data_IF_732672051919
#
_entry.id   IF_732672051919
#
_cell.length_a   1.000
_cell.length_b   1.000
_cell.length_c   1.000
_cell.angle_alpha   90.00
_cell.angle_beta   90.00
_cell.angle_gamma   90.00
#
_symmetry.space_group_name_H-M   'P 1'
#
loop_
_entity.id
_entity.type
_entity.pdbx_description
1 polymer ?
#
# COMPACT_ATOMS: atom_id res chain seq x y z
N UNK A 1 -19.52 9.89 18.39
CA UNK A 1 -20.90 9.56 18.36
C UNK A 1 -21.21 9.89 16.78
N UNK A 2 -21.08 8.69 16.12
CA UNK A 2 -21.60 8.96 14.11
C UNK A 2 -22.67 8.17 14.43
N UNK A 3 -24.07 8.72 13.95
CA UNK A 3 -24.66 7.98 13.77
C UNK A 3 -25.91 7.87 12.79
N UNK A 4 -26.11 6.62 11.89
CA UNK A 4 -26.28 6.49 10.59
C UNK A 4 -25.18 6.17 9.17
N UNK A 5 -24.51 4.97 9.51
CA UNK A 5 -23.90 5.13 8.20
C UNK A 5 -24.83 4.73 6.76
N UNK A 6 -25.07 6.03 6.36
CA UNK A 6 -26.17 5.44 5.47
C UNK A 6 -24.87 4.93 3.94
N UNK A 7 -25.73 3.93 3.80
CA UNK A 7 -25.22 3.27 2.74
C UNK A 7 -25.40 3.56 1.70
N UNK A 8 -24.47 4.21 0.17
CA UNK A 8 -25.06 4.89 -1.15
C UNK A 8 -25.92 3.68 -1.60
N UNK A 9 -26.93 4.97 -2.01
CA UNK A 9 -27.72 3.53 -2.64
C UNK A 9 -27.28 2.72 -3.72
N UNK A 10 -26.00 3.21 -4.56
CA UNK A 10 -25.62 2.29 -5.48
C UNK A 10 -25.10 1.32 -5.19
N UNK A 11 -24.73 1.13 -3.69
CA UNK A 11 -24.08 0.33 -3.13
C UNK A 11 -25.42 -0.66 -1.81
N UNK A 12 -26.25 -0.52 -2.03
CA UNK A 12 -27.26 -1.07 -1.21
C UNK A 12 -27.85 -2.78 -1.58
N UNK A 13 -27.79 -2.78 -2.91
CA UNK A 13 -27.76 -3.90 -3.53
C UNK A 13 -26.43 -4.84 -2.91
N UNK A 14 -25.24 -4.39 -3.19
CA UNK A 14 -24.11 -5.42 -2.54
C UNK A 14 -23.80 -5.59 -0.74
N UNK A 15 -24.76 -4.49 0.02
CA UNK A 15 -24.86 -4.40 1.67
C UNK A 15 -25.71 -5.40 1.86
N UNK A 16 -26.55 -5.69 0.30
CA UNK A 16 -27.80 -6.84 1.65
C UNK A 16 -27.31 -8.08 1.37
N UNK A 17 -25.93 -8.65 0.86
CA UNK A 17 -25.67 -9.68 1.08
C UNK A 17 -24.49 -10.11 1.64
N UNK A 18 -23.99 -9.20 2.52
CA UNK A 18 -23.38 -8.97 3.74
C UNK A 18 -23.99 -8.73 5.06
N UNK A 19 -23.47 -9.13 6.42
CA UNK A 19 -24.12 -9.07 7.39
C UNK A 19 -24.08 -7.37 7.98
N UNK A 20 -25.09 -6.98 8.55
CA UNK A 20 -25.46 -5.54 8.78
C UNK A 20 -23.92 -4.98 10.13
N UNK A 21 -23.88 -5.69 10.72
CA UNK A 21 -22.69 -5.55 11.72
C UNK A 21 -21.26 -5.03 10.59
N UNK A 22 -21.31 -5.54 10.10
CA UNK A 22 -20.03 -5.49 8.77
C UNK A 22 -19.93 -3.69 7.73
N UNK A 23 -20.74 -3.24 7.94
CA UNK A 23 -21.25 -2.27 7.09
C UNK A 23 -20.69 -1.10 7.32
N UNK A 24 -19.87 -0.89 8.51
CA UNK A 24 -19.51 0.41 8.85
C UNK A 24 -17.90 -0.08 8.59
N UNK A 25 -17.53 -1.46 8.73
CA UNK A 25 -16.20 -1.65 8.24
C UNK A 25 -16.29 -1.62 6.36
N UNK A 26 -17.47 -1.98 6.03
CA UNK A 26 -17.36 -2.13 4.34
C UNK A 26 -17.16 -0.48 3.53
N UNK A 27 -17.62 0.26 4.73
CA UNK A 27 -17.89 2.12 4.20
C UNK A 27 -16.06 2.27 4.79
N UNK A 28 -15.83 2.15 5.69
CA UNK A 28 -14.50 2.45 6.29
C UNK A 28 -13.53 2.43 5.09
N UNK A 29 -13.24 0.65 5.02
CA UNK A 29 -12.05 0.56 3.78
C UNK A 29 -12.88 0.64 2.37
N UNK A 30 -13.99 1.33 1.82
CA UNK A 30 -14.42 1.68 0.50
C UNK A 30 -13.29 2.81 0.61
N UNK A 31 -13.59 4.29 2.00
CA UNK A 31 -12.72 5.18 1.81
C UNK A 31 -11.61 5.00 1.80
N UNK A 32 -10.64 4.18 2.53
CA UNK A 32 -9.36 4.03 2.12
C UNK A 32 -8.94 3.59 0.65
N UNK A 33 -9.81 2.74 0.19
CA UNK A 33 -9.54 2.84 -1.70
C UNK A 33 -9.64 3.63 -2.23
N UNK A 34 -10.75 4.80 -1.64
CA UNK A 34 -11.20 5.84 -2.88
C UNK A 34 -9.69 6.74 -2.36
N UNK A 35 -9.34 7.22 -0.78
CA UNK A 35 -7.96 7.55 -1.10
C UNK A 35 -6.94 7.15 -1.63
N UNK A 36 -6.53 5.59 -1.51
CA UNK A 36 -5.02 4.55 -2.65
C UNK A 36 -5.87 5.09 -3.55
N UNK A 37 -6.98 5.35 -4.60
CA UNK A 37 -7.10 5.25 -6.10
C UNK A 37 -6.77 6.88 -6.18
N UNK A 38 -6.96 7.76 -5.61
CA UNK A 38 -6.91 8.98 -5.73
C UNK A 38 -5.15 9.55 -5.75
N UNK A 39 -4.79 8.90 -5.12
CA UNK A 39 -3.13 8.66 -4.91
C UNK A 39 -2.42 7.71 -5.77
N UNK A 40 -2.77 6.95 -6.35
CA UNK A 40 -2.46 5.67 -7.73
C UNK A 40 -1.18 4.73 -6.48
N UNK A 41 -1.22 3.90 -7.91
CA UNK A 41 -0.03 2.40 -6.90
C UNK A 41 1.30 3.06 -7.71
N UNK A 42 2.12 3.15 -6.76
CA UNK A 42 3.43 3.46 -7.62
C UNK A 42 4.01 2.22 -8.38
N UNK A 43 4.40 2.03 -9.75
CA UNK A 43 5.22 0.56 -10.31
C UNK A 43 4.21 -0.10 -11.08
N UNK A 44 4.83 -1.05 -11.73
CA UNK A 44 4.27 -2.10 -12.37
C UNK A 44 3.34 -3.18 -11.83
N UNK A 45 2.52 -2.72 -10.20
CA UNK A 45 1.79 -3.38 -9.76
C UNK A 45 0.63 -3.95 -9.95
N UNK A 46 -0.22 -5.06 -9.98
CA UNK A 46 -1.49 -5.21 -10.48
C UNK A 46 -2.46 -4.82 -10.10
N UNK A 47 -2.44 -3.68 -9.01
CA UNK A 47 -3.34 -3.25 -7.80
C UNK A 47 -3.61 -3.83 -6.43
N UNK A 48 -4.40 -3.44 -5.22
CA UNK A 48 -4.58 -4.03 -4.40
C UNK A 48 -5.98 -4.70 -4.25
N UNK A 49 -6.12 -5.66 -3.56
CA UNK A 49 -7.41 -5.93 -2.79
C UNK A 49 -7.45 -6.36 -1.58
N UNK A 50 -8.63 -5.63 -0.87
CA UNK A 50 -9.17 -5.81 0.40
C UNK A 50 -10.73 -6.47 0.50
N UNK A 51 -9.95 -7.18 1.63
CA UNK A 51 -11.51 -8.75 1.61
C UNK A 51 -11.90 -7.92 3.09
N UNK A 52 -13.34 -8.21 3.37
CA UNK A 52 -13.69 -7.73 4.52
C UNK A 52 -14.97 -8.67 4.95
N UNK A 53 -14.46 -9.87 5.87
CA UNK A 53 -14.75 -11.00 6.05
C UNK A 53 -15.08 -11.60 7.49
N UNK A 54 -15.85 -12.57 7.54
CA UNK A 54 -15.09 -13.14 9.21
C UNK A 54 -13.84 -13.82 9.34
N UNK A 55 -12.76 -12.99 9.65
CA UNK A 55 -11.41 -13.43 9.87
C UNK A 55 -11.13 -14.90 10.82
N UNK A 56 -12.11 -15.19 11.18
CA UNK A 56 -11.64 -16.44 11.87
C UNK A 56 -11.79 -17.79 11.12
N UNK A 57 -13.15 -17.51 10.52
CA UNK A 57 -13.53 -18.75 9.27
C UNK A 57 -12.25 -18.39 8.03
N UNK A 58 -12.27 -17.03 7.38
CA UNK A 58 -11.24 -16.99 6.29
C UNK A 58 -9.81 -17.95 6.49
N UNK A 59 -9.43 -17.60 7.83
CA UNK A 59 -7.70 -17.75 8.15
C UNK A 59 -8.10 -19.01 8.69
N UNK A 60 -8.87 -20.10 8.94
CA UNK A 60 -8.79 -21.22 9.26
C UNK A 60 -8.12 -22.33 8.66
N UNK A 61 -7.25 -22.97 9.00
CA UNK A 61 -6.37 -23.88 8.53
C UNK A 61 -7.01 -25.34 8.24
N UNK A 62 -6.87 -25.32 6.79
CA UNK A 62 -7.16 -27.25 6.26
C UNK A 62 -6.45 -27.95 7.17
N UNK A 63 -7.09 -28.76 8.03
CA UNK A 63 -6.14 -29.99 8.95
C UNK A 63 -5.98 -31.05 7.98
N UNK A 64 -5.78 -31.11 6.70
CA UNK A 64 -5.25 -31.94 5.54
C UNK A 64 -3.62 -31.72 5.13
N UNK A 65 -3.06 -30.61 5.93
CA UNK A 65 -1.80 -29.76 5.16
C UNK A 65 -0.96 -30.48 6.41
N UNK A 66 -0.22 -31.80 5.61
CA UNK A 66 0.87 -32.33 6.77
C UNK A 66 1.79 -31.25 7.46
N UNK A 67 1.57 -31.62 8.96
CA UNK A 67 2.25 -30.67 9.67
C UNK A 67 3.67 -30.81 9.86
N UNK A 68 3.98 -32.09 8.99
CA UNK A 68 5.91 -32.27 9.48
C UNK A 68 6.35 -31.86 7.76
N UNK A 69 5.87 -30.98 7.20
CA UNK A 69 6.45 -30.38 6.25
C UNK A 69 7.13 -29.39 6.34
N UNK A 70 8.11 -28.95 6.98
CA UNK A 70 9.18 -27.37 7.28
C UNK A 70 9.56 -26.51 6.30
N UNK A 71 9.08 -27.00 5.19
CA UNK A 71 9.05 -26.34 3.92
C UNK A 71 7.89 -25.56 3.37
N UNK A 72 6.53 -25.65 4.54
CA UNK A 72 5.32 -24.91 4.10
C UNK A 72 5.30 -23.31 4.96
N UNK A 73 5.43 -22.42 4.65
CA UNK A 73 5.60 -21.35 5.57
C UNK A 73 3.99 -20.63 5.41
N UNK A 74 3.76 -21.30 4.30
CA UNK A 74 1.89 -20.57 3.81
C UNK A 74 1.12 -21.45 4.72
N UNK A 75 0.18 -20.96 5.53
CA UNK A 75 -1.31 -21.44 6.11
C UNK A 75 -2.10 -21.25 5.12
N UNK A 76 -1.75 -22.72 4.53
CA UNK A 76 -3.50 -23.02 3.29
C UNK A 76 -4.68 -22.84 4.06
N UNK A 77 -6.13 -22.33 3.96
CA UNK A 77 -7.73 -22.16 3.89
C UNK A 77 -8.35 -22.33 2.79
N UNK A 78 -9.30 -23.03 3.33
CA UNK A 78 -10.53 -22.71 2.04
C UNK A 78 -10.32 -21.59 0.80
N UNK A 79 -10.54 -20.50 1.26
CA UNK A 79 -10.14 -19.31 0.53
C UNK A 79 -8.86 -19.34 0.01
N UNK A 80 -7.60 -20.04 0.09
CA UNK A 80 -6.40 -19.76 -0.29
C UNK A 80 -5.46 -19.79 0.42
N UNK A 81 -4.00 -19.24 0.27
CA UNK A 81 -3.07 -19.28 1.27
C UNK A 81 -2.21 -17.91 1.57
N UNK A 82 -1.87 -18.33 3.06
CA UNK A 82 -1.26 -16.70 3.84
C UNK A 82 0.02 -17.15 4.28
N UNK A 83 1.03 -16.57 4.52
CA UNK A 83 2.25 -17.03 5.08
C UNK A 83 1.61 -16.65 6.61
N UNK A 84 2.03 -17.72 7.42
CA UNK A 84 1.95 -17.37 8.91
C UNK A 84 2.48 -15.72 9.57
N UNK A 85 3.89 -15.58 8.87
CA UNK A 85 4.36 -13.74 9.20
C UNK A 85 3.42 -13.30 9.05
N UNK A 86 2.61 -13.31 7.96
CA UNK A 86 1.75 -12.37 7.55
C UNK A 86 0.30 -11.66 7.92
N UNK A 87 0.37 -12.67 9.32
CA UNK A 87 -1.08 -12.98 9.94
C UNK A 87 -0.62 -11.87 11.45
N UNK A 88 -1.75 -10.59 11.43
CA UNK A 88 -0.89 -9.91 12.81
C UNK A 88 -1.84 -10.16 14.00
N UNK A 89 -0.49 -10.76 15.28
CA UNK A 89 -0.65 -10.98 16.05
C UNK A 89 -1.74 -10.13 17.28
N UNK A 90 -1.32 -9.09 17.04
CA UNK A 90 -1.66 -8.20 17.54
C UNK A 90 -2.57 -6.99 16.61
N UNK A 91 -3.72 -7.28 16.19
CA UNK A 91 -4.49 -6.79 14.66
C UNK A 91 -5.08 -5.45 15.60
N UNK A 92 -5.28 -4.26 14.61
CA UNK A 92 -5.72 -3.14 14.78
C UNK A 92 -6.87 -2.43 13.96
N UNK A 93 -7.92 -1.90 15.19
CA UNK A 93 -9.13 -1.87 14.05
C UNK A 93 -8.61 -0.76 13.32
N UNK A 94 -9.73 -0.79 11.84
CA UNK A 94 -9.21 0.36 10.90
C UNK A 94 -10.47 1.29 10.93
N UNK A 95 -11.22 1.19 12.04
CA UNK A 95 -12.05 2.45 12.76
C UNK A 95 -11.56 3.59 12.99
N UNK A 96 -10.14 2.99 13.61
CA UNK A 96 -8.88 3.89 14.38
C UNK A 96 -8.06 4.78 13.22
N UNK A 97 -7.76 5.95 13.87
CA UNK A 97 -6.81 6.82 12.95
C UNK A 97 -5.19 5.50 13.11
N UNK A 98 -4.72 4.96 13.67
CA UNK A 98 -3.84 4.37 14.09
C UNK A 98 -3.86 2.76 13.15
N UNK A 99 -5.40 2.20 13.10
CA UNK A 99 -5.55 0.74 11.94
C UNK A 99 -5.54 1.22 10.86
N UNK A 100 -6.34 2.75 10.44
CA UNK A 100 -6.03 3.51 9.35
C UNK A 100 -4.99 3.39 8.75
N UNK A 101 -3.96 4.32 9.53
CA UNK A 101 -2.42 4.49 8.89
C UNK A 101 -1.84 3.22 8.52
N UNK A 102 -1.53 1.94 9.80
CA UNK A 102 -1.20 0.86 9.45
C UNK A 102 -1.99 0.21 8.40
N UNK A 103 -3.20 0.24 8.24
CA UNK A 103 -3.76 -0.33 6.67
C UNK A 103 -3.18 0.28 5.18
N UNK A 104 -3.14 1.33 5.53
CA UNK A 104 -2.49 2.49 4.29
C UNK A 104 -1.25 1.62 3.94
N UNK A 105 -0.29 1.91 4.78
CA UNK A 105 1.06 1.22 4.98
C UNK A 105 0.94 0.10 4.20
N UNK A 106 0.43 -0.59 4.06
CA UNK A 106 0.25 -1.73 3.77
C UNK A 106 -0.44 -2.42 2.07
N UNK A 107 -1.39 -1.35 1.39
CA UNK A 107 -2.06 -1.45 0.25
C UNK A 107 -1.44 -1.21 -0.80
N UNK A 108 0.04 -1.41 -1.08
CA UNK A 108 1.12 -1.77 -1.80
C UNK A 108 1.34 -3.24 -1.33
N UNK A 109 1.17 -4.24 -0.64
CA UNK A 109 1.74 -5.06 -0.40
C UNK A 109 0.57 -6.51 -1.59
N UNK A 110 1.50 -7.14 -2.27
CA UNK A 110 1.14 -8.10 -2.98
C UNK A 110 -0.02 -8.79 -2.22
N UNK A 111 -1.10 -9.56 -2.75
CA UNK A 111 -2.25 -10.20 -2.75
C UNK A 111 -2.94 -9.71 -1.60
N UNK A 112 -4.15 -10.26 -1.21
CA UNK A 112 -5.20 -9.21 -0.55
C UNK A 112 -4.69 -9.13 0.85
N UNK A 113 -5.84 -8.23 1.31
CA UNK A 113 -5.26 -7.36 3.02
C UNK A 113 -6.76 -8.48 3.30
N UNK A 114 -6.71 -8.30 4.28
CA UNK A 114 -7.87 -9.27 5.54
C UNK A 114 -8.54 -8.57 6.40
N UNK A 115 -9.38 -8.35 6.47
CA UNK A 115 -9.83 -6.84 7.59
C UNK A 115 -11.29 -7.93 8.05
N UNK A 116 -11.31 -7.63 9.11
CA UNK A 116 -12.38 -8.96 10.02
C UNK A 116 -13.41 -7.82 10.25
N UNK A 117 -14.88 -8.14 9.63
CA UNK A 117 -16.01 -7.67 9.10
C UNK A 117 -16.77 -6.89 10.71
N UNK A 118 -16.66 -7.89 11.52
CA UNK A 118 -17.66 -7.37 12.75
C UNK A 118 -16.49 -6.10 13.68
N UNK A 119 -15.25 -6.77 13.76
CA UNK A 119 -14.24 -5.81 14.71
C UNK A 119 -13.71 -5.12 14.12
N UNK A 120 -13.78 -5.14 12.74
CA UNK A 120 -12.51 -3.99 12.20
C UNK A 120 -11.53 -4.30 11.64
N UNK A 121 -10.42 -4.87 12.33
CA UNK A 121 -9.40 -5.55 12.96
C UNK A 121 -8.97 -5.61 11.69
N UNK A 122 -8.00 -5.32 11.09
CA UNK A 122 -6.84 -5.92 9.64
C UNK A 122 -5.88 -7.10 10.47
N UNK A 123 -6.23 -8.22 9.58
CA UNK A 123 -5.95 -9.42 10.45
C UNK A 123 -4.47 -10.39 9.78
N UNK A 124 -4.50 -9.97 8.21
CA UNK A 124 -3.60 -10.35 7.49
C UNK A 124 -3.05 -9.50 6.32
N UNK A 125 -2.04 -9.74 5.80
CA UNK A 125 -1.41 -9.24 4.74
C UNK A 125 -1.00 -10.45 3.49
N UNK A 126 -0.83 -9.68 2.24
CA UNK A 126 -0.20 -11.07 1.53
C UNK A 126 -0.95 -12.08 0.89
N UNK A 127 -2.08 -12.57 1.44
CA UNK A 127 -3.26 -13.10 1.13
C UNK A 127 -3.58 -13.46 -0.46
N UNK A 128 -3.13 -14.75 -0.57
CA UNK A 128 -3.32 -15.20 -2.29
C UNK A 128 -4.83 -15.62 -2.35
N UNK A 129 -5.66 -15.26 -2.99
CA UNK A 129 -7.12 -16.09 -3.03
C UNK A 129 -6.84 -16.77 -4.15
N UNK A 130 -7.69 -17.97 -3.45
CA UNK A 130 -8.25 -19.55 -4.70
C UNK A 130 -8.45 -18.88 -5.45
N UNK A 131 -8.61 -19.49 -6.36
CA UNK A 131 -9.01 -19.26 -7.87
C UNK A 131 -9.56 -20.64 -8.54
N UNK A 132 -10.77 -21.27 -9.07
CA UNK A 132 -11.15 -22.30 -9.36
C UNK A 132 -11.60 -22.43 -11.09
N UNK A 133 -10.89 -21.29 -11.43
CA UNK A 133 -11.49 -20.85 -13.15
C UNK A 133 -12.37 -20.33 -13.92
N UNK A 134 -13.23 -19.65 -12.64
CA UNK A 134 -14.58 -19.42 -12.88
C UNK A 134 -14.07 -17.85 -13.78
N UNK A 135 -13.94 -17.39 -14.98
CA UNK A 135 -14.44 -16.26 -15.32
C UNK A 135 -14.95 -15.23 -14.66
N UNK A 136 -14.46 -13.89 -14.63
CA UNK A 136 -14.89 -12.47 -13.85
C UNK A 136 -16.34 -12.06 -15.11
N UNK A 137 -17.27 -11.77 -14.55
CA UNK A 137 -18.42 -10.84 -14.96
C UNK A 137 -17.79 -9.62 -15.41
N UNK A 138 -17.22 -9.02 -14.97
CA UNK A 138 -16.67 -7.44 -15.63
C UNK A 138 -15.27 -7.55 -15.42
N UNK A 139 -14.69 -8.52 -16.06
CA UNK A 139 -13.25 -8.06 -16.57
C UNK A 139 -12.73 -8.01 -15.80
N UNK A 140 -10.84 -7.81 -16.01
CA UNK A 140 -9.95 -7.85 -15.67
C UNK A 140 -9.11 -8.66 -14.50
N UNK A 141 -8.85 -9.53 -15.83
CA UNK A 141 -7.68 -10.91 -15.34
C UNK A 141 -7.86 -11.34 -14.00
N UNK A 142 -6.91 -12.28 -14.07
CA UNK A 142 -7.47 -13.41 -12.95
C UNK A 142 -7.46 -13.06 -11.89
N UNK A 143 -6.97 -11.74 -11.62
CA UNK A 143 -6.71 -11.01 -9.99
C UNK A 143 -8.62 -10.61 -9.65
N UNK A 144 -9.50 -10.22 -10.38
CA UNK A 144 -10.42 -9.93 -10.72
C UNK A 144 -11.70 -10.78 -10.01
N UNK A 145 -11.25 -11.91 -11.48
CA UNK A 145 -11.98 -13.62 -11.07
C UNK A 145 -11.97 -13.80 -10.03
N UNK A 146 -10.38 -13.98 -9.50
CA UNK A 146 -10.42 -15.00 -7.83
C UNK A 146 -11.07 -13.51 -6.83
N UNK A 147 -11.11 -12.58 -6.89
CA UNK A 147 -12.06 -11.52 -5.82
C UNK A 147 -13.22 -11.85 -5.96
N UNK A 148 -13.80 -11.62 -7.33
CA UNK A 148 -15.14 -12.23 -7.29
C UNK A 148 -15.88 -13.21 -6.77
N UNK A 149 -14.76 -14.21 -7.06
CA UNK A 149 -15.04 -15.53 -6.62
C UNK A 149 -15.04 -15.91 -4.99
N UNK A 150 -14.08 -14.93 -4.48
CA UNK A 150 -13.78 -15.05 -3.13
C UNK A 150 -14.81 -14.65 -2.47
N UNK A 151 -15.55 -13.53 -3.18
CA UNK A 151 -16.49 -12.47 -2.74
C UNK A 151 -18.03 -13.33 -2.61
N UNK A 152 -17.74 -14.60 -3.64
CA UNK A 152 -18.86 -15.33 -3.87
C UNK A 152 -18.75 -16.78 -2.76
N UNK A 153 -17.93 -17.17 -2.54
CA UNK A 153 -17.72 -18.31 -1.68
C UNK A 153 -17.58 -18.06 -0.15
N UNK A 154 -17.15 -16.79 0.07
CA UNK A 154 -16.84 -16.54 1.82
C UNK A 154 -18.07 -15.83 2.52
N UNK A 155 -18.81 -15.11 0.97
CA UNK A 155 -20.05 -13.95 1.49
C UNK A 155 -19.60 -12.94 1.93
N UNK A 156 -18.46 -12.35 1.74
CA UNK A 156 -17.15 -11.40 1.95
C UNK A 156 -17.71 -9.96 1.00
N UNK A 157 -17.16 -8.77 1.31
CA UNK A 157 -17.39 -7.70 0.84
C UNK A 157 -15.91 -7.75 0.18
N UNK A 158 -15.62 -7.92 -1.28
CA UNK A 158 -14.40 -7.90 -1.76
C UNK A 158 -14.36 -6.11 -2.12
N UNK A 159 -13.07 -6.03 -2.37
CA UNK A 159 -12.97 -4.41 -3.15
C UNK A 159 -11.86 -4.60 -3.83
N UNK A 160 -11.47 -4.24 -4.86
CA UNK A 160 -10.45 -4.18 -5.49
C UNK A 160 -10.20 -2.88 -6.43
N UNK A 161 -8.68 -2.15 -5.70
CA UNK A 161 -8.61 -1.14 -6.51
C UNK A 161 -7.39 -1.63 -7.65
N UNK A 162 -7.63 -1.18 -9.06
CA UNK A 162 -6.64 -1.51 -9.74
C UNK A 162 -5.41 -0.29 -10.24
N UNK A 163 -4.59 -0.31 -11.08
CA UNK A 163 -3.43 0.58 -11.09
C UNK A 163 -3.51 1.80 -11.45
N UNK A 164 -4.34 2.38 -12.06
CA UNK A 164 -4.97 3.05 -12.45
C UNK A 164 -6.52 3.82 -11.96
N UNK A 165 -6.29 3.37 -10.60
CA UNK A 165 -7.45 3.99 -9.98
C UNK A 165 -8.52 3.45 -9.74
N UNK A 166 -9.40 2.72 -10.90
CA UNK A 166 -10.66 1.93 -11.08
C UNK A 166 -10.92 0.72 -9.65
N UNK A 167 -11.88 1.40 -9.05
CA UNK A 167 -12.54 0.80 -7.83
C UNK A 167 -14.02 -0.63 -8.39
N UNK A 168 -13.53 -1.77 -8.52
CA UNK A 168 -14.56 -2.44 -8.36
C UNK A 168 -15.39 -3.23 -6.84
N UNK A 169 -16.01 -3.27 -6.55
CA UNK A 169 -16.70 -4.17 -5.48
C UNK A 169 -17.79 -5.30 -5.48
N UNK A 170 -17.03 -6.27 -5.03
CA UNK A 170 -17.77 -7.93 -4.55
C UNK A 170 -18.86 -7.81 -3.48
N UNK A 171 -19.74 -8.62 -3.65
CA UNK A 171 -20.66 -9.03 -2.27
C UNK A 171 -21.70 -10.05 -2.68
N UNK A 172 -20.95 -11.10 -2.26
CA UNK A 172 -21.59 -12.22 -1.94
C UNK A 172 -21.93 -12.80 -3.55
N UNK A 173 -23.38 -13.08 -4.09
CA UNK A 173 -23.99 -13.07 -5.11
C UNK A 173 -24.81 -12.10 -5.99
N UNK A 174 -23.68 -10.60 -5.01
CA UNK A 174 -24.73 -9.62 -6.05
C UNK A 174 -23.52 -9.49 -7.50
N UNK A 175 -24.66 -8.62 -7.95
CA UNK A 175 -24.08 -8.43 -9.22
C UNK A 175 -22.66 -7.10 -9.39
N UNK A 176 -21.69 -7.22 -9.68
CA UNK A 176 -20.23 -6.50 -8.98
C UNK A 176 -20.54 -4.79 -9.49
N UNK A 177 -20.30 -4.09 -8.57
CA UNK A 177 -20.33 -2.69 -8.68
C UNK A 177 -18.80 -1.83 -9.52
N UNK A 178 -18.59 -1.00 -10.79
CA UNK A 178 -17.56 -0.46 -10.52
C UNK A 178 -17.89 0.94 -10.27
N UNK A 179 -17.60 1.18 -8.48
CA UNK A 179 -17.94 2.28 -7.94
C UNK A 179 -16.85 3.27 -8.61
N UNK A 180 -15.83 3.37 -9.31
CA UNK A 180 -15.18 4.14 -9.73
C UNK A 180 -14.07 3.58 -11.23
N UNK A 181 -14.78 4.22 -12.24
CA UNK A 181 -14.85 3.49 -13.47
C UNK A 181 -13.20 3.35 -14.45
N UNK A 182 -12.77 2.52 -14.92
CA UNK A 182 -11.45 2.58 -15.78
C UNK A 182 -11.65 3.90 -16.49
N UNK A 183 -11.11 4.91 -16.37
CA UNK A 183 -10.80 6.43 -16.56
C UNK A 183 -9.88 6.07 -18.25
N UNK A 184 -10.85 5.47 -18.56
CA UNK A 184 -10.25 5.98 -20.66
C UNK A 184 -10.10 7.87 -20.80
N UNK A 185 -10.63 8.37 -19.76
CA UNK A 185 -10.02 9.85 -18.96
C UNK A 185 -10.41 10.20 -17.67
N UNK A 186 -8.65 10.00 -17.42
CA UNK A 186 -8.53 10.90 -15.91
C UNK A 186 -7.14 11.49 -16.24
N UNK A 187 -6.97 12.97 -15.77
CA UNK A 187 -5.61 13.75 -15.80
C UNK A 187 -4.72 13.25 -15.04
N UNK A 188 -3.91 13.45 -15.74
CA UNK A 188 -2.50 12.03 -15.42
C UNK A 188 -2.25 12.23 -14.21
N UNK A 189 -2.52 11.64 -13.37
CA UNK A 189 -2.20 11.65 -11.99
C UNK A 189 -0.27 11.44 -11.96
N UNK A 190 0.08 12.85 -10.86
CA UNK A 190 1.80 12.71 -11.46
C UNK A 190 1.67 11.37 -9.63
N UNK A 191 2.74 10.28 -10.50
CA UNK A 191 2.77 9.01 -9.82
C UNK A 191 3.60 9.58 -8.49
N UNK A 192 2.47 8.92 -7.35
CA UNK A 192 2.76 9.31 -6.07
C UNK A 192 3.46 8.21 -5.84
N UNK A 193 4.80 7.93 -5.53
CA UNK A 193 6.06 6.72 -5.83
C UNK A 193 6.14 6.45 -4.10
N UNK A 194 5.50 6.20 -3.43
CA UNK A 194 5.47 6.04 -2.00
C UNK A 194 6.87 5.00 -2.00
N UNK A 195 7.40 5.50 -0.55
CA UNK A 195 7.81 3.90 -0.45
C UNK A 195 7.84 2.56 -0.20
N UNK A 196 8.69 1.63 -0.56
CA UNK A 196 8.05 0.33 0.07
C UNK A 196 7.60 -0.38 1.22
N UNK A 197 6.84 -1.08 1.22
CA UNK A 197 5.66 -1.73 2.61
C UNK A 197 6.79 -2.03 3.64
N UNK A 198 6.55 -1.88 4.74
CA UNK A 198 7.48 -2.06 5.77
C UNK A 198 7.37 -3.52 6.55
N UNK A 199 7.75 -3.82 5.50
CA UNK A 199 7.25 -5.74 5.92
C UNK A 199 8.80 -6.14 7.25
N UNK A 200 8.16 -6.61 8.64
CA UNK A 200 9.14 -7.20 9.25
C UNK A 200 9.77 -8.04 8.80
N UNK A 201 11.42 -8.74 8.76
CA UNK A 201 12.34 -9.51 8.41
C UNK A 201 11.28 -11.02 8.83
N UNK A 202 11.47 -11.73 7.83
CA UNK A 202 10.68 -13.22 8.33
C UNK A 202 12.29 -13.67 10.01
N UNK A 203 10.84 -13.94 10.67
CA UNK A 203 11.36 -14.24 11.99
C UNK A 203 11.69 -13.51 13.11
N UNK A 204 11.43 -12.32 12.48
CA UNK A 204 11.44 -11.31 13.65
C UNK A 204 10.17 -10.81 14.40
N UNK A 205 9.59 -11.83 14.90
CA UNK A 205 8.23 -11.33 15.34
C UNK A 205 8.15 -10.11 16.14
N UNK A 206 6.82 -9.42 15.37
CA UNK A 206 6.66 -7.94 15.45
C UNK A 206 5.78 -7.20 15.18
N UNK A 207 4.51 -6.87 15.74
CA UNK A 207 3.49 -5.27 15.05
C UNK A 207 4.38 -4.53 15.01
N UNK A 208 5.23 -4.33 15.54
CA UNK A 208 5.66 -2.50 15.78
C UNK A 208 7.08 -2.85 14.83
N UNK A 209 6.73 -1.58 14.00
CA UNK A 209 8.21 -1.37 12.60
C UNK A 209 8.92 -0.90 13.71
N UNK A 210 8.94 -0.27 14.26
CA UNK A 210 9.63 0.68 15.06
C UNK A 210 11.14 -0.64 15.62
N UNK A 211 11.75 -0.78 14.98
CA UNK A 211 13.10 -2.09 14.91
C UNK A 211 14.20 -0.84 15.97
N UNK A 212 13.75 -0.26 16.99
CA UNK A 212 14.56 0.37 17.80
C UNK A 212 15.37 1.40 17.79
N UNK A 213 14.68 2.05 16.65
CA UNK A 213 15.38 3.33 16.01
C UNK A 213 14.53 4.75 16.19
N UNK A 214 13.48 4.63 17.18
CA UNK A 214 13.14 5.91 17.40
C UNK A 214 13.54 7.28 17.35
N UNK A 215 14.62 7.20 18.37
CA UNK A 215 15.55 8.75 18.27
C UNK A 215 16.14 8.86 16.76
N UNK A 216 16.01 7.89 16.17
CA UNK A 216 16.53 8.42 14.69
C UNK A 216 15.62 8.95 13.23
N UNK A 217 14.47 8.04 13.88
CA UNK A 217 13.29 8.88 12.83
C UNK A 217 12.78 9.92 14.17
N UNK A 218 12.45 10.26 14.88
CA UNK A 218 12.15 11.78 15.61
C UNK A 218 13.06 12.62 15.34
N UNK A 219 14.45 12.79 14.91
CA UNK A 219 15.22 13.57 14.83
C UNK A 219 15.36 14.06 13.16
N UNK A 220 15.17 12.55 12.30
CA UNK A 220 14.58 13.18 10.68
C UNK A 220 13.35 13.92 10.90
N UNK A 221 12.32 13.35 11.24
CA UNK A 221 11.05 14.77 11.30
C UNK A 221 11.15 15.57 11.50
N UNK A 222 12.01 15.98 13.08
CA UNK A 222 12.07 17.21 13.18
C UNK A 222 13.03 18.11 12.39
N UNK A 223 14.02 17.53 11.36
CA UNK A 223 14.76 18.31 10.22
C UNK A 223 13.57 18.36 9.00
N UNK A 224 12.52 18.28 9.12
CA UNK A 224 11.51 17.84 7.71
C UNK A 224 10.19 19.11 8.31
N UNK A 225 9.69 18.76 9.60
CA UNK A 225 8.59 19.58 10.01
C UNK A 225 9.43 20.80 10.78
N UNK A 226 10.94 21.13 10.29
CA UNK A 226 11.15 22.61 10.56
C UNK A 226 11.39 22.84 12.05
N UNK A 227 11.15 22.01 13.11
CA UNK A 227 11.19 21.77 14.59
C UNK A 227 12.28 22.16 15.00
N UNK A 228 13.47 21.74 14.48
CA UNK A 228 14.35 20.77 15.13
C UNK A 228 15.89 21.83 15.09
N UNK A 229 15.94 22.27 16.31
CA UNK A 229 16.95 23.29 16.36
C UNK A 229 18.26 22.24 16.04
N UNK A 230 19.50 22.94 15.66
CA UNK A 230 20.94 22.04 15.45
C UNK A 230 21.29 21.49 14.36
N UNK A 231 21.46 21.53 13.02
CA UNK A 231 22.16 21.66 11.88
C UNK A 231 23.32 23.16 12.02
N UNK A 232 24.19 23.37 12.14
CA UNK A 232 24.90 24.42 12.02
C UNK A 232 24.83 24.66 9.97
N UNK A 233 23.83 25.67 9.88
CA UNK A 233 23.17 26.61 8.76
C UNK A 233 24.93 27.11 8.76
N UNK A 234 25.09 26.43 7.46
CA UNK A 234 26.51 27.32 7.00
C UNK A 234 25.51 28.23 6.06
N UNK A 235 25.84 29.23 5.89
CA UNK A 235 25.30 30.40 5.25
C UNK A 235 25.56 30.82 4.44
N UNK A 236 25.64 29.93 2.99
CA UNK A 236 26.22 30.04 1.83
C UNK A 236 25.72 29.45 0.51
N UNK A 237 24.74 29.12 0.59
CA UNK A 237 24.00 28.53 -0.78
C UNK A 237 21.92 28.91 -0.58
N UNK A 238 21.52 29.12 -1.44
CA UNK A 238 20.33 29.11 -1.56
C UNK A 238 19.63 28.16 -2.17
N UNK A 239 19.94 27.10 -1.83
CA UNK A 239 19.70 25.58 -2.27
C UNK A 239 18.63 24.98 -1.46
N UNK A 240 17.82 24.05 -2.30
CA UNK A 240 16.74 23.49 -1.51
C UNK A 240 17.84 22.63 -0.29
N UNK A 241 16.60 22.18 0.83
CA UNK A 241 16.85 21.38 1.86
C UNK A 241 17.23 19.88 1.51
N UNK A 242 18.60 19.29 1.76
CA UNK A 242 18.40 17.61 0.99
C UNK A 242 19.26 17.20 2.73
N UNK A 243 18.95 16.01 2.86
CA UNK A 243 19.26 15.19 3.91
C UNK A 243 19.99 13.64 3.17
N UNK A 244 21.25 13.77 3.71
CA UNK A 244 21.80 12.22 3.28
C UNK A 244 21.96 11.58 4.16
N UNK A 245 22.03 10.08 4.09
CA UNK A 245 21.54 8.95 4.98
C UNK A 245 22.44 7.84 4.34
N UNK A 246 23.95 7.83 5.37
CA UNK A 246 25.10 7.60 4.71
C UNK A 246 25.49 5.98 5.82
N UNK A 247 26.09 5.12 5.37
CA UNK A 247 26.45 3.72 6.03
C UNK A 247 26.82 2.76 5.33
N UNK A 248 27.27 1.75 5.37
CA UNK A 248 27.73 0.39 5.22
C UNK A 248 26.60 -0.20 4.99
N UNK A 249 26.63 -1.45 3.74
CA UNK A 249 25.31 -2.14 3.04
C UNK A 249 24.66 -2.85 4.30
N UNK A 250 23.86 -3.14 4.40
CA UNK A 250 22.58 -3.61 5.40
C UNK A 250 22.40 -3.16 6.45
N UNK A 251 22.72 -1.80 6.50
CA UNK A 251 22.50 -1.38 8.15
C UNK A 251 21.13 -0.26 8.18
N UNK A 252 20.38 -1.01 7.12
CA UNK A 252 18.91 -0.45 6.86
C UNK A 252 18.65 0.68 6.59
N UNK A 253 19.62 1.33 5.90
CA UNK A 253 19.40 2.44 5.34
C UNK A 253 17.53 3.19 4.76
N UNK A 254 18.01 2.17 3.90
CA UNK A 254 16.61 2.30 3.03
C UNK A 254 15.05 2.38 3.71
N UNK A 255 15.33 1.39 5.02
CA UNK A 255 14.26 1.36 5.59
C UNK A 255 14.26 2.60 6.59
N UNK A 256 15.13 2.88 6.84
CA UNK A 256 15.13 4.76 7.96
C UNK A 256 14.29 5.60 6.88
N UNK A 257 14.56 5.55 6.24
CA UNK A 257 14.53 6.41 4.48
C UNK A 257 12.89 6.09 4.48
N UNK A 258 12.00 5.45 4.24
CA UNK A 258 11.16 4.69 4.06
C UNK A 258 10.09 4.56 5.15
N UNK A 259 10.28 4.66 6.39
CA UNK A 259 9.73 5.12 7.93
C UNK A 259 9.65 6.68 8.04
N UNK A 260 10.77 7.29 7.52
CA UNK A 260 10.78 8.79 7.63
C UNK A 260 10.02 9.41 6.80
N UNK A 261 9.47 8.90 5.59
CA UNK A 261 8.99 9.13 4.50
C UNK A 261 6.94 8.34 4.88
N UNK A 262 6.91 7.59 5.05
CA UNK A 262 5.56 6.95 6.00
C UNK A 262 5.35 8.01 6.90
N UNK A 263 5.53 8.21 7.85
CA UNK A 263 5.78 8.70 9.30
C UNK A 263 5.53 10.88 9.09
N UNK A 264 6.07 10.95 7.58
CA UNK A 264 6.25 12.52 7.61
C UNK A 264 4.71 12.91 6.89
N UNK A 265 3.64 14.12 7.88
CA UNK A 265 2.66 14.67 7.07
C UNK A 265 3.10 15.70 5.97
N UNK A 266 4.52 16.06 6.10
CA UNK A 266 5.04 17.40 5.04
C UNK A 266 6.04 16.97 4.16
N UNK A 267 6.53 16.56 3.22
CA UNK A 267 5.56 17.32 2.61
C UNK A 267 4.69 16.32 1.83
N UNK A 268 2.99 17.10 1.09
CA UNK A 268 2.09 16.66 1.06
C UNK A 268 2.49 15.34 -0.23
N UNK A 269 3.46 16.07 -1.17
CA UNK A 269 3.98 14.97 -1.95
C UNK A 269 5.45 14.33 -1.77
N UNK A 270 5.35 13.05 -1.85
CA UNK A 270 6.95 12.05 -1.84
C UNK A 270 6.84 11.35 -2.85
N UNK A 271 7.80 10.98 -3.42
CA UNK A 271 8.68 10.85 -4.58
C UNK A 271 9.62 10.06 -4.14
N UNK A 272 9.26 8.91 -4.08
CA UNK A 272 10.60 7.66 -4.33
C UNK A 272 10.97 7.30 -5.84
N UNK A 273 13.20 7.34 -6.03
CA UNK A 273 13.29 6.86 -6.97
C UNK A 273 14.35 5.71 -6.11
N UNK A 274 14.22 5.08 -7.10
CA UNK A 274 15.09 4.16 -7.30
C UNK A 274 16.36 4.13 -8.07
N UNK A 275 17.62 4.59 -7.46
CA UNK A 275 19.27 4.71 -8.37
C UNK A 275 19.99 3.24 -8.40
N UNK A 276 19.56 2.53 -8.53
CA UNK A 276 20.34 0.89 -8.08
C UNK A 276 21.46 1.00 -9.63
N UNK A 277 21.45 1.62 -10.81
CA UNK A 277 22.07 2.31 -11.53
C UNK A 277 21.83 3.35 -12.33
N UNK A 278 22.44 3.90 -13.32
CA UNK A 278 22.45 5.21 -13.96
C UNK A 278 20.99 4.91 -15.03
N UNK A 279 21.44 3.79 -15.22
CA UNK A 279 20.09 3.59 -16.63
C UNK A 279 18.76 3.78 -15.96
N UNK A 280 18.54 2.91 -14.69
CA UNK A 280 17.40 3.24 -13.69
C UNK A 280 17.06 4.15 -12.94
N UNK A 281 18.24 4.47 -12.56
CA UNK A 281 17.80 6.24 -12.03
C UNK A 281 17.44 7.05 -13.32
N UNK A 282 17.77 7.11 -14.35
CA UNK A 282 17.43 7.90 -15.55
C UNK A 282 16.21 7.30 -16.41
N UNK A 283 15.76 6.34 -16.49
CA UNK A 283 14.45 6.08 -16.61
C UNK A 283 13.77 6.12 -15.57
N UNK A 284 13.71 6.52 -14.18
CA UNK A 284 12.48 6.63 -13.00
C UNK A 284 12.72 8.19 -13.23
N UNK A 285 13.49 8.48 -13.67
CA UNK A 285 13.59 10.20 -13.49
C UNK A 285 12.45 11.01 -14.75
N UNK A 286 12.72 9.70 -15.90
CA UNK A 286 12.28 10.07 -17.41
C UNK A 286 10.82 10.19 -16.96
N UNK A 287 10.30 9.19 -16.30
CA UNK A 287 9.19 8.81 -15.85
C UNK A 287 8.13 9.50 -15.24
N UNK A 288 8.93 10.41 -14.15
CA UNK A 288 8.26 11.17 -13.14
C UNK A 288 8.20 12.75 -14.20
N UNK A 289 9.31 13.13 -14.67
CA UNK A 289 9.25 13.99 -15.76
C UNK A 289 7.62 14.11 -16.65
N UNK A 290 7.56 12.52 -17.02
CA UNK A 290 6.62 12.38 -18.21
C UNK A 290 5.49 12.49 -17.24
N UNK A 291 5.03 12.17 -15.61
CA UNK A 291 4.31 12.43 -15.23
C UNK A 291 3.97 13.91 -14.91
N UNK A 292 4.84 14.74 -14.04
CA UNK A 292 4.32 15.73 -14.35
C UNK A 292 4.11 16.97 -15.52
N UNK A 293 4.90 16.68 -16.91
CA UNK A 293 4.41 17.36 -17.72
C UNK A 293 3.01 16.82 -18.22
N UNK A 294 2.16 15.86 -17.98
CA UNK A 294 1.03 15.13 -18.44
C UNK A 294 0.04 15.85 -17.44
N UNK A 295 1.02 16.31 -16.11
CA UNK A 295 -0.16 17.38 -15.36
C UNK A 295 -0.05 19.33 -15.90
N UNK A 296 1.02 19.45 -16.80
CA UNK A 296 1.19 20.40 -17.08
C UNK A 296 1.76 21.56 -16.13
N UNK A 297 2.20 20.54 -15.16
CA UNK A 297 3.83 21.05 -14.51
C UNK A 297 5.07 21.35 -15.27
N UNK A 298 5.26 22.60 -15.66
CA UNK A 298 6.61 22.43 -16.17
C UNK A 298 7.70 22.37 -15.61
N UNK A 299 8.16 21.21 -16.25
CA UNK A 299 9.74 21.15 -15.48
C UNK A 299 10.98 21.41 -16.63
N UNK A 300 12.05 22.92 -16.07
CA UNK A 300 12.56 23.61 -16.72
C UNK A 300 13.89 22.23 -17.33
N UNK A 301 14.40 21.11 -16.39
CA UNK A 301 15.02 20.07 -17.59
C UNK A 301 15.11 19.13 -16.24
N UNK A 302 15.81 17.69 -17.06
CA UNK A 302 15.62 16.57 -16.45
C UNK A 302 17.01 16.37 -15.98
N UNK A 303 18.00 17.05 -16.86
CA UNK A 303 19.16 17.30 -16.74
C UNK A 303 19.76 18.28 -15.78
N UNK A 304 19.70 19.03 -14.39
CA UNK A 304 19.33 19.63 -13.42
C UNK A 304 18.92 19.15 -12.12
N UNK A 305 18.04 17.89 -12.33
CA UNK A 305 17.48 17.10 -11.70
C UNK A 305 18.09 15.88 -11.12
N UNK A 306 18.94 15.60 -12.42
CA UNK A 306 20.16 14.35 -12.31
C UNK A 306 21.47 14.87 -12.02
N UNK A 307 21.86 15.84 -12.63
CA UNK A 307 22.95 16.53 -12.12
C UNK A 307 23.06 16.88 -10.69
N UNK A 308 22.15 17.79 -10.06
CA UNK A 308 21.98 17.71 -8.58
C UNK A 308 21.68 16.45 -7.97
N UNK A 309 21.17 15.05 -8.66
CA UNK A 309 20.97 14.13 -7.76
C UNK A 309 22.79 12.76 -7.54
N UNK A 310 23.35 13.53 -9.02
CA UNK A 310 24.72 13.24 -8.97
C UNK A 310 25.65 13.24 -8.46
N UNK A 311 25.62 14.50 -8.28
CA UNK A 311 26.65 15.70 -7.36
C UNK A 311 26.39 15.75 -6.10
N UNK A 312 24.87 15.54 -5.26
CA UNK A 312 24.80 15.47 -3.92
C UNK A 312 24.77 14.12 -3.42
N UNK A 313 25.06 13.02 -3.85
CA UNK A 313 24.96 11.35 -3.32
C UNK A 313 26.53 10.82 -3.76
N UNK A 314 27.45 11.93 -4.69
CA UNK A 314 28.50 11.33 -4.71
C UNK A 314 28.53 10.05 -5.91
N UNK A 315 27.41 9.30 -6.34
CA UNK A 315 27.47 8.68 -7.87
C UNK A 315 28.40 9.21 -8.29
N UNK A 316 30.01 9.13 -8.59
CA UNK A 316 30.84 9.04 -9.24
C UNK A 316 30.56 7.82 -10.32
N UNK A 317 29.63 7.48 -11.05
CA UNK A 317 29.25 6.72 -12.70
C UNK A 317 30.53 7.29 -13.29
N UNK A 318 31.11 8.13 -13.10
CA UNK A 318 32.38 8.35 -14.44
C UNK A 318 33.95 7.60 -13.96
N UNK A 319 33.97 5.93 -13.64
CA UNK A 319 35.46 5.98 -13.74
C UNK A 319 35.57 5.97 -15.23
N UNK A 320 36.64 6.84 -15.34
CA UNK A 320 37.55 6.94 -16.36
C UNK A 320 38.42 5.58 -17.11
#
# INVERSE_FOLDING_TARGET
MTTATDVPERLRPLFSFIPSDWHVTALRVLRIAEVYAEIGSGGSRQGTRLVVSNAIDFLSRIEESDPQSETAPDRMTMYGGVREENIKRFPTDVKTDRGWRELQERLNDDGALIIDGPSGEFRASGFRLGYEGAASSVGGGLGTAAAEECARRASAFVLQVSHDGAIKLFAGKAEPVLWRGDTTLQPPQIRRRYPPSLKPRAGQGGDDFCFGRGGAVEQLLGWVGGGGSVVTREEGSGGVPFILISGIGGVGKTQLACELLHRCEVPLTKIWLEASSRENLESEIKEVRDDFKAKGVLMDSSSHLREWLEEKQGLNFGGR
#
